data_IF_702248234639
#
_entry.id   IF_702248234639
#
_cell.length_a   1.000
_cell.length_b   1.000
_cell.length_c   1.000
_cell.angle_alpha   90.00
_cell.angle_beta   90.00
_cell.angle_gamma   90.00
#
_symmetry.space_group_name_H-M   'P 1'
#
loop_
_entity.id
_entity.type
_entity.pdbx_description
1 polymer ?
#
# COMPACT_ATOMS: atom_id res chain seq x y z
N UNK A 1 -22.27 11.33 -2.36
CA UNK A 1 -21.01 10.95 -1.80
C UNK A 1 -19.87 12.10 -1.62
N UNK A 2 -19.55 12.93 -2.20
CA UNK A 2 -18.21 13.75 -2.06
C UNK A 2 -18.35 14.50 -0.45
N UNK A 3 -19.50 14.65 -0.05
CA UNK A 3 -19.36 15.07 1.78
C UNK A 3 -19.11 13.80 2.38
N UNK A 4 -19.48 12.54 2.53
CA UNK A 4 -19.41 11.83 3.15
C UNK A 4 -17.46 11.28 2.96
N UNK A 5 -17.18 10.87 1.46
CA UNK A 5 -15.71 10.26 1.41
C UNK A 5 -15.00 11.92 2.33
N UNK A 6 -14.81 12.85 1.83
CA UNK A 6 -14.33 14.12 2.84
C UNK A 6 -14.44 14.10 4.07
N UNK A 7 -15.55 13.75 4.80
CA UNK A 7 -15.82 13.58 5.96
C UNK A 7 -14.44 12.39 6.88
N UNK A 8 -14.70 11.09 6.25
CA UNK A 8 -13.81 10.13 5.91
C UNK A 8 -12.10 10.27 5.80
N UNK A 9 -12.09 11.62 4.78
CA UNK A 9 -10.62 11.69 4.41
C UNK A 9 -10.41 12.41 5.20
N UNK A 10 -10.88 13.63 5.79
CA UNK A 10 -10.38 14.52 7.23
C UNK A 10 -10.19 13.47 7.96
N UNK A 11 -10.84 12.85 9.30
CA UNK A 11 -11.12 11.90 9.92
C UNK A 11 -9.56 10.83 9.72
N UNK A 12 -9.11 10.67 8.85
CA UNK A 12 -7.78 9.61 8.98
C UNK A 12 -6.87 10.45 8.73
N UNK A 13 -6.64 11.40 7.49
CA UNK A 13 -5.55 12.19 7.83
C UNK A 13 -4.79 12.99 9.10
N UNK A 14 -5.96 13.12 10.33
CA UNK A 14 -5.49 13.48 11.47
C UNK A 14 -5.81 12.05 12.27
N UNK A 15 -5.72 10.85 11.88
CA UNK A 15 -4.86 10.12 12.70
C UNK A 15 -3.54 10.04 12.90
N UNK A 16 -3.49 9.84 14.12
CA UNK A 16 -2.38 8.93 14.72
C UNK A 16 -1.10 8.58 14.07
N UNK A 17 -1.82 7.34 13.35
CA UNK A 17 -1.28 6.46 12.76
C UNK A 17 -0.91 6.78 11.39
N UNK A 18 -1.77 7.63 10.87
CA UNK A 18 -1.32 8.01 9.03
C UNK A 18 -0.36 8.88 9.57
N UNK A 19 -0.50 9.82 10.17
CA UNK A 19 0.78 10.55 10.74
C UNK A 19 2.07 10.39 10.96
N UNK A 20 2.31 8.91 12.00
CA UNK A 20 3.63 8.66 12.05
C UNK A 20 3.94 7.57 10.46
N UNK A 21 2.72 7.01 10.39
CA UNK A 21 3.36 6.17 8.44
C UNK A 21 3.64 7.71 7.94
N UNK A 22 3.72 8.54 7.57
CA UNK A 22 3.92 9.88 6.78
C UNK A 22 5.16 9.83 7.07
N UNK A 23 5.00 10.65 8.51
CA UNK A 23 6.56 11.08 8.84
C UNK A 23 7.70 9.81 8.48
N UNK A 24 7.46 8.48 9.21
CA UNK A 24 8.46 7.68 8.97
C UNK A 24 8.91 7.09 7.04
N UNK A 25 7.87 7.19 6.61
CA UNK A 25 8.23 7.50 5.05
C UNK A 25 8.92 8.51 4.28
N UNK A 26 8.85 9.90 5.46
CA UNK A 26 9.38 10.75 4.80
C UNK A 26 10.32 10.80 5.35
N UNK A 27 11.24 10.21 6.46
CA UNK A 27 12.40 10.30 6.95
C UNK A 27 13.49 9.19 6.55
N UNK A 28 12.91 7.73 6.65
CA UNK A 28 13.53 6.95 5.38
C UNK A 28 13.55 7.17 4.02
N UNK A 29 12.69 7.60 3.07
CA UNK A 29 13.30 8.45 2.09
C UNK A 29 14.11 9.12 2.00
N UNK A 30 13.95 10.17 3.06
CA UNK A 30 15.36 11.41 3.18
C UNK A 30 16.60 10.45 3.84
N UNK A 31 16.71 9.74 4.73
CA UNK A 31 17.78 9.48 4.81
C UNK A 31 18.66 8.06 3.60
N UNK A 32 17.75 7.57 3.01
CA UNK A 32 18.07 7.06 1.62
C UNK A 32 18.57 7.92 0.58
N UNK A 33 18.01 8.68 0.29
CA UNK A 33 18.90 10.02 -0.80
C UNK A 33 20.30 10.92 0.03
N UNK A 34 20.29 10.83 1.61
CA UNK A 34 21.28 11.59 2.15
C UNK A 34 22.83 10.46 2.83
N UNK A 35 22.14 9.38 2.75
CA UNK A 35 23.35 8.25 3.01
C UNK A 35 24.20 7.93 1.56
N UNK A 36 23.86 7.22 0.31
CA UNK A 36 23.97 7.41 -0.81
C UNK A 36 24.27 8.52 -1.70
N UNK A 37 25.55 8.30 -1.97
CA UNK A 37 26.38 9.57 -3.38
C UNK A 37 25.64 9.13 -4.71
N UNK A 38 24.96 8.31 -4.70
CA UNK A 38 24.28 7.77 -5.84
C UNK A 38 22.77 7.51 -5.73
N UNK A 39 22.43 8.72 -6.65
CA UNK A 39 20.49 8.19 -6.72
C UNK A 39 20.14 7.33 -6.84
N UNK A 40 20.64 6.73 -7.99
CA UNK A 40 20.10 5.28 -8.63
C UNK A 40 20.35 3.98 -7.12
N UNK A 41 21.42 4.16 -6.46
CA UNK A 41 21.12 3.13 -5.31
C UNK A 41 20.24 3.44 -4.71
N UNK A 42 20.25 4.83 -3.94
CA UNK A 42 18.92 5.06 -3.30
C UNK A 42 17.71 5.14 -3.96
N UNK A 43 17.59 5.08 -4.56
CA UNK A 43 16.03 4.57 -5.05
C UNK A 43 16.03 3.20 -4.77
N UNK A 44 16.69 2.34 -5.28
CA UNK A 44 16.86 0.85 -5.16
C UNK A 44 16.75 0.56 -3.98
N UNK A 45 17.14 1.02 -3.02
CA UNK A 45 16.92 1.17 -1.62
C UNK A 45 15.65 1.25 -1.37
N UNK A 46 15.51 2.47 -1.59
CA UNK A 46 13.88 2.81 -1.15
C UNK A 46 12.74 2.03 -1.76
N UNK A 47 12.52 1.51 -2.78
CA UNK A 47 12.30 0.95 -3.67
C UNK A 47 12.15 -0.65 -2.82
N UNK A 48 12.93 -1.54 -2.37
CA UNK A 48 12.87 -2.78 -1.48
C UNK A 48 12.31 -2.35 -0.15
N UNK A 49 12.44 -0.99 0.43
CA UNK A 49 11.28 -0.87 1.56
C UNK A 49 10.43 -0.58 1.54
N UNK A 50 9.45 -0.07 0.34
CA UNK A 50 8.19 0.49 -0.53
C UNK A 50 7.41 -0.89 -0.64
N UNK A 51 8.51 -1.58 -0.81
CA UNK A 51 7.38 -3.05 -1.78
C UNK A 51 6.94 -4.00 -0.13
N UNK A 52 7.95 -3.54 0.84
CA UNK A 52 7.67 -4.42 1.90
C UNK A 52 6.58 -3.56 2.62
N UNK A 53 6.78 -2.54 3.05
CA UNK A 53 6.38 -1.92 3.79
C UNK A 53 4.78 -0.98 3.66
N UNK A 54 4.60 -0.79 2.51
CA UNK A 54 3.30 -0.16 1.74
C UNK A 54 2.28 -1.37 1.70
N UNK A 55 2.31 -2.47 1.34
CA UNK A 55 1.55 -3.91 1.34
C UNK A 55 0.99 -3.81 2.87
N UNK A 56 2.06 -4.16 3.86
CA UNK A 56 1.92 -4.06 5.57
C UNK A 56 0.82 -3.29 5.70
N UNK A 57 1.27 -1.82 5.77
CA UNK A 57 0.82 -0.65 6.25
C UNK A 57 -0.71 -0.76 6.03
N UNK A 58 -0.69 -0.93 4.34
CA UNK A 58 -2.23 -0.80 3.88
C UNK A 58 -3.37 -1.80 4.18
N UNK A 59 -2.62 -3.22 4.13
CA UNK A 59 -3.49 -4.41 5.07
C UNK A 59 -3.87 -4.06 6.28
N UNK A 60 -3.14 -4.01 7.27
CA UNK A 60 -3.25 -3.70 8.35
C UNK A 60 -3.66 -2.26 9.23
N UNK A 61 -3.36 -0.96 8.69
CA UNK A 61 -4.46 -0.20 8.64
C UNK A 61 -5.81 0.04 8.05
N UNK A 62 -5.98 -0.11 6.80
CA UNK A 62 -7.51 -0.38 6.27
C UNK A 62 -7.90 -1.49 6.96
N UNK A 63 -7.70 -3.07 7.40
CA UNK A 63 -8.55 -3.76 8.28
C UNK A 63 -9.16 -3.11 9.51
N UNK A 64 -7.55 -2.30 10.24
CA UNK A 64 -8.24 -2.25 11.46
C UNK A 64 -8.87 -0.64 11.27
N UNK A 65 -8.82 0.34 10.48
CA UNK A 65 -9.30 1.51 10.71
C UNK A 65 -11.29 1.00 9.76
N UNK A 66 -11.33 0.31 8.94
CA UNK A 66 -12.52 -0.67 8.70
C UNK A 66 -13.80 -1.05 9.91
N UNK A 67 -12.81 -1.70 11.05
CA UNK A 67 -13.37 -2.38 12.24
C UNK A 67 -13.54 -1.63 13.03
N UNK A 68 -12.91 -0.33 13.47
CA UNK A 68 -13.07 0.46 14.31
C UNK A 68 -14.40 1.79 13.81
N UNK A 69 -14.73 1.58 12.22
CA UNK A 69 -15.61 2.30 11.77
C UNK A 69 -16.57 1.88 12.07
N UNK A 70 -17.01 0.14 11.80
CA UNK A 70 -17.86 -0.65 11.78
C UNK A 70 -19.18 0.38 12.63
N UNK A 71 -19.14 0.65 13.76
CA UNK A 71 -20.34 1.44 14.59
C UNK A 71 -20.73 1.99 13.70
N UNK A 72 -20.05 3.09 13.58
CA UNK A 72 -20.52 4.33 12.31
C UNK A 72 -20.96 3.79 11.36
N UNK A 73 -20.56 2.92 10.42
CA UNK A 73 -21.04 2.47 9.09
C UNK A 73 -22.31 2.23 9.46
N UNK A 74 -22.71 1.26 10.43
CA UNK A 74 -23.87 0.31 10.67
C UNK A 74 -25.03 1.66 11.10
N UNK A 75 -24.74 2.92 11.48
CA UNK A 75 -25.37 4.32 12.09
C UNK A 75 -25.83 4.72 10.77
N UNK A 76 -24.66 4.77 9.76
CA UNK A 76 -25.24 4.94 8.02
C UNK A 76 -26.13 4.04 7.75
N UNK A 77 -25.79 2.74 7.82
CA UNK A 77 -26.72 1.69 7.02
C UNK A 77 -28.19 2.35 8.04
N UNK A 78 -28.72 2.73 8.86
CA UNK A 78 -30.25 2.78 9.43
C UNK A 78 -30.81 4.02 8.45
N UNK A 79 -29.69 4.96 7.74
CA UNK A 79 -30.53 6.01 7.31
C UNK A 79 -30.41 5.76 5.92
N UNK A 80 -31.27 6.57 5.19
CA UNK A 80 -32.21 6.16 3.44
C UNK A 80 -30.99 6.69 2.63
N UNK A 81 -30.13 5.47 3.22
CA UNK A 81 -28.43 6.10 2.09
C UNK A 81 -28.20 4.35 1.54
N UNK A 82 -27.83 4.14 0.29
CA UNK A 82 -27.36 3.31 0.06
C UNK A 82 -26.14 2.44 0.29
N UNK A 83 -26.27 0.99 0.41
CA UNK A 83 -25.01 0.37 1.03
C UNK A 83 -23.86 0.60 0.60
N UNK A 84 -23.69 0.28 -1.15
CA UNK A 84 -22.53 0.97 -2.21
C UNK A 84 -22.42 2.15 -1.78
N UNK A 85 -22.92 2.98 -1.80
CA UNK A 85 -22.94 4.35 -1.58
C UNK A 85 -21.69 4.62 -0.38
N UNK A 86 -22.09 4.03 0.85
CA UNK A 86 -21.36 3.60 2.07
C UNK A 86 -19.86 3.31 2.25
N UNK A 87 -19.80 1.88 1.91
CA UNK A 87 -18.60 1.23 1.35
C UNK A 87 -17.76 2.07 0.60
N UNK A 88 -17.96 2.74 -0.48
CA UNK A 88 -17.83 3.61 -1.65
C UNK A 88 -16.65 4.87 -1.22
N UNK A 89 -17.17 5.26 -0.13
CA UNK A 89 -16.68 6.73 0.46
C UNK A 89 -15.73 5.99 1.63
N UNK A 90 -16.04 5.09 2.51
CA UNK A 90 -15.21 4.55 3.59
C UNK A 90 -13.80 4.37 2.65
N UNK A 91 -14.01 2.90 1.31
CA UNK A 91 -12.76 2.92 0.58
C UNK A 91 -12.25 4.14 0.02
N UNK A 92 -12.75 4.69 -0.33
CA UNK A 92 -12.08 6.11 -1.26
C UNK A 92 -11.48 7.00 0.28
N UNK A 93 -12.46 7.37 1.09
CA UNK A 93 -11.49 8.02 2.36
C UNK A 93 -10.15 7.43 2.93
N UNK A 94 -10.01 5.88 3.06
CA UNK A 94 -9.06 5.27 3.57
C UNK A 94 -7.98 5.29 2.45
N UNK A 95 -8.05 4.98 0.57
CA UNK A 95 -7.13 5.02 -0.13
C UNK A 95 -6.50 6.29 -0.61
N UNK A 96 -7.06 7.25 -0.08
CA UNK A 96 -6.95 8.69 -0.76
C UNK A 96 -6.26 9.18 0.64
N UNK A 97 -6.09 9.04 1.70
CA UNK A 97 -5.47 9.19 3.01
C UNK A 97 -4.23 8.56 3.01
N UNK A 98 -4.37 7.16 2.44
CA UNK A 98 -2.84 6.27 2.34
C UNK A 98 -1.99 6.79 1.21
N UNK A 99 -2.80 7.32 0.40
CA UNK A 99 -1.80 7.73 -1.03
C UNK A 99 -1.22 9.46 -0.84
N UNK A 100 -2.38 9.78 -0.42
CA UNK A 100 -1.27 11.57 0.14
C UNK A 100 -0.66 11.19 1.09
N UNK A 101 -0.55 10.35 2.43
CA UNK A 101 0.24 9.83 2.91
C UNK A 101 1.85 9.40 2.29
N UNK A 102 1.43 8.52 1.72
CA UNK A 102 2.46 8.02 0.17
C UNK A 102 3.04 8.87 -0.20
N UNK A 103 2.80 10.12 -1.22
CA UNK A 103 3.18 10.75 -2.16
C UNK A 103 3.47 12.08 -1.12
N UNK A 104 3.26 12.80 0.42
CA UNK A 104 3.71 13.41 1.00
C UNK A 104 5.23 13.00 1.56
N UNK A 105 5.24 11.65 1.97
CA UNK A 105 6.31 10.86 2.61
C UNK A 105 7.23 10.32 1.87
N UNK A 106 6.92 9.47 0.39
CA UNK A 106 8.00 9.33 -0.43
C UNK A 106 8.04 10.36 -1.92
N UNK A 107 6.96 10.69 -1.83
CA UNK A 107 6.94 11.55 -3.31
C UNK A 107 7.59 12.87 -3.10
N UNK A 108 7.30 13.42 -2.18
CA UNK A 108 8.22 14.97 -1.79
C UNK A 108 9.98 15.11 -1.97
N UNK A 109 10.31 13.59 -0.90
CA UNK A 109 11.71 12.99 -1.30
C UNK A 109 12.24 12.58 -2.87
N UNK A 110 11.67 11.78 -3.38
CA UNK A 110 11.77 11.42 -4.66
C UNK A 110 11.70 12.56 -5.83
N UNK A 111 10.48 13.59 -5.69
CA UNK A 111 10.80 14.63 -7.06
C UNK A 111 11.72 15.60 -6.23
N UNK A 112 12.57 15.92 -5.34
CA UNK A 112 13.20 16.78 -5.05
C UNK A 112 14.61 16.07 -5.20
N UNK A 113 15.05 14.50 -5.03
CA UNK A 113 16.70 14.38 -4.91
C UNK A 113 16.71 13.44 -6.94
N UNK A 114 15.64 12.98 -6.94
CA UNK A 114 15.75 11.74 -8.22
C UNK A 114 14.48 12.16 -9.14
N UNK A 115 14.14 13.04 -9.48
CA UNK A 115 13.07 13.67 -10.51
C UNK A 115 13.21 13.24 -11.80
N UNK A 116 13.63 11.80 -11.90
CA UNK A 116 14.15 10.94 -13.00
C UNK A 116 12.68 10.17 -13.92
N UNK A 117 12.79 9.33 -14.87
CA UNK A 117 11.88 8.13 -14.70
C UNK A 117 12.08 6.92 -14.08
N UNK A 118 12.88 6.73 -13.55
CA UNK A 118 13.08 5.89 -12.89
C UNK A 118 12.23 6.46 -11.41
N UNK A 119 12.48 7.55 -10.80
CA UNK A 119 11.80 7.99 -9.93
C UNK A 119 10.08 8.15 -9.84
N UNK A 120 9.87 8.14 -11.06
CA UNK A 120 8.83 8.61 -11.42
C UNK A 120 7.81 7.39 -11.27
N UNK A 121 8.63 6.25 -11.86
CA UNK A 121 8.33 4.69 -12.11
C UNK A 121 7.64 4.21 -10.54
N UNK A 122 8.80 4.54 -9.43
CA UNK A 122 8.56 4.34 -8.36
C UNK A 122 7.09 4.67 -7.48
N UNK A 123 7.28 6.19 -8.05
CA UNK A 123 5.61 6.67 -7.41
C UNK A 123 4.33 6.23 -7.59
N UNK A 124 5.04 5.95 -9.08
CA UNK A 124 3.16 4.97 -9.82
C UNK A 124 2.95 3.94 -9.10
N UNK A 125 4.27 2.88 -9.36
CA UNK A 125 4.15 1.56 -8.96
C UNK A 125 3.58 1.45 -6.90
N UNK A 126 4.43 2.81 -5.96
CA UNK A 126 4.20 2.42 -4.87
C UNK A 126 2.52 3.08 -4.70
N UNK A 127 2.16 3.82 -5.64
CA UNK A 127 0.50 4.23 -5.57
C UNK A 127 -0.34 3.05 -5.83
N UNK A 128 -0.09 2.35 -7.01
CA UNK A 128 -0.38 1.32 -7.27
C UNK A 128 -0.64 -0.28 -6.66
N UNK A 129 0.47 -0.37 -5.39
CA UNK A 129 0.54 -1.07 -4.52
C UNK A 129 -0.35 -0.57 -3.34
N UNK A 130 -0.34 0.32 -2.72
CA UNK A 130 -1.60 0.91 -2.03
C UNK A 130 -2.27 0.90 -2.13
N UNK A 131 -3.00 1.45 -3.33
CA UNK A 131 -4.34 0.97 -4.09
C UNK A 131 -4.60 -0.84 -4.54
N UNK A 132 -4.20 -1.34 -4.57
CA UNK A 132 -4.50 -2.94 -4.37
C UNK A 132 -4.21 -3.07 -3.21
N UNK A 133 -3.11 -3.14 -2.40
CA UNK A 133 -3.36 -3.92 -0.94
C UNK A 133 -4.56 -3.59 -0.66
N UNK A 134 -4.55 -1.81 -0.50
CA UNK A 134 -5.68 -1.42 0.33
C UNK A 134 -7.35 -2.26 -0.12
N UNK A 135 -7.39 -2.35 -1.34
CA UNK A 135 -8.60 -3.21 -2.03
C UNK A 135 -8.71 -4.35 -1.17
N UNK A 136 -7.84 -5.19 -1.52
CA UNK A 136 -7.65 -6.54 -0.67
C UNK A 136 -7.81 -6.61 0.70
N UNK A 137 -7.35 -5.59 1.70
CA UNK A 137 -7.16 -5.79 2.88
C UNK A 137 -9.04 -4.99 3.07
N UNK A 138 -10.04 -4.36 2.55
CA UNK A 138 -11.43 -3.53 2.41
C UNK A 138 -12.07 -4.77 1.71
N UNK A 139 -11.61 -5.33 1.29
CA UNK A 139 -12.68 -6.30 0.78
C UNK A 139 -12.41 -7.40 1.89
N UNK A 140 -11.51 -8.14 2.12
CA UNK A 140 -11.54 -9.19 3.13
C UNK A 140 -11.91 -9.03 4.89
N UNK A 141 -11.90 -7.51 4.79
CA UNK A 141 -12.68 -7.13 5.93
C UNK A 141 -13.85 -7.13 6.10
N UNK A 142 -14.78 -6.98 4.82
CA UNK A 142 -15.85 -6.96 4.96
C UNK A 142 -16.54 -7.97 5.12
N UNK A 143 -15.63 -8.93 4.27
CA UNK A 143 -15.70 -10.65 4.75
C UNK A 143 -15.86 -10.99 5.82
N UNK A 144 -14.53 -10.73 6.34
CA UNK A 144 -14.49 -11.32 7.87
C UNK A 144 -15.20 -10.77 8.89
N UNK A 145 -16.03 -11.21 10.00
CA UNK A 145 -17.09 -10.72 10.33
C UNK A 145 -16.52 -10.60 11.86
N UNK A 146 -15.24 -10.93 12.22
CA UNK A 146 -14.38 -11.21 13.51
C UNK A 146 -13.17 -9.73 13.18
N UNK A 147 -13.13 -8.92 14.24
CA UNK A 147 -11.46 -8.16 13.99
C UNK A 147 -10.55 -8.89 14.29
N UNK A 148 -10.37 -9.62 15.09
CA UNK A 148 -8.73 -10.39 15.30
C UNK A 148 -8.90 -11.14 14.10
N UNK A 149 -9.94 -12.26 13.58
CA UNK A 149 -9.88 -12.67 12.37
C UNK A 149 -9.44 -11.90 10.85
N UNK A 150 -10.13 -10.68 10.99
CA UNK A 150 -9.23 -9.62 10.10
C UNK A 150 -8.07 -9.56 9.56
N UNK A 151 -7.54 -9.13 10.87
CA UNK A 151 -6.52 -8.13 11.36
C UNK A 151 -5.12 -9.69 11.19
N UNK A 152 -5.42 -11.17 11.79
CA UNK A 152 -5.04 -12.32 11.16
C UNK A 152 -4.57 -12.49 9.80
N UNK A 153 -6.06 -12.14 9.23
CA UNK A 153 -6.26 -12.51 7.34
C UNK A 153 -5.06 -11.49 7.17
N UNK A 154 -5.15 -10.43 7.53
CA UNK A 154 -4.09 -9.24 6.79
C UNK A 154 -2.26 -9.78 6.92
N UNK A 155 -2.69 -9.91 8.06
CA UNK A 155 -0.46 -10.04 8.52
C UNK A 155 -0.46 -11.71 7.55
N UNK A 156 -1.41 -12.46 7.48
CA UNK A 156 -1.24 -13.64 6.66
C UNK A 156 -1.11 -13.39 5.01
N UNK A 157 -1.19 -12.47 4.67
CA UNK A 157 -1.79 -11.94 2.97
C UNK A 157 -0.22 -11.25 3.05
N UNK A 158 -0.07 -10.23 3.88
CA UNK A 158 1.48 -9.38 3.97
C UNK A 158 2.59 -11.08 4.15
N UNK A 159 2.53 -11.58 4.83
CA UNK A 159 3.57 -12.84 4.97
C UNK A 159 3.34 -13.66 3.94
N UNK A 160 2.56 -13.79 3.36
CA UNK A 160 2.29 -14.90 2.08
C UNK A 160 3.02 -14.06 0.77
N UNK A 161 2.36 -12.82 -0.01
CA UNK A 161 2.87 -11.63 -0.77
C UNK A 161 4.36 -10.97 -0.31
N UNK A 162 4.99 -10.64 0.54
CA UNK A 162 6.23 -10.62 0.99
C UNK A 162 7.24 -11.32 0.85
N UNK A 163 6.99 -12.56 1.53
CA UNK A 163 8.12 -13.61 2.28
C UNK A 163 8.18 -14.74 0.69
N UNK A 164 6.59 -15.49 0.76
CA UNK A 164 6.38 -17.01 0.46
C UNK A 164 6.27 -16.89 -1.29
N UNK A 165 5.71 -15.41 -1.64
CA UNK A 165 5.67 -15.18 -2.89
C UNK A 165 7.41 -14.84 -3.69
N UNK A 166 8.18 -14.43 -3.16
CA UNK A 166 9.08 -14.29 -3.51
C UNK A 166 9.84 -15.28 -3.04
N UNK A 167 10.05 -16.37 -2.04
CA UNK A 167 10.69 -17.91 -2.25
C UNK A 167 10.66 -18.64 -3.12
N UNK A 168 9.27 -17.93 -3.58
CA UNK A 168 9.20 -19.31 -4.74
C UNK A 168 9.28 -18.82 -6.05
N UNK A 169 9.97 -17.65 -6.18
CA UNK A 169 10.14 -16.93 -7.69
C UNK A 169 11.59 -17.31 -7.68
N UNK A 170 12.37 -16.68 -6.20
CA UNK A 170 14.08 -17.32 -5.89
C UNK A 170 13.91 -18.70 -6.47
N UNK A 171 12.97 -20.26 -5.83
CA UNK A 171 13.09 -21.38 -6.06
C UNK A 171 13.18 -21.81 -7.65
N UNK A 172 12.03 -21.29 -7.72
CA UNK A 172 11.89 -21.43 -9.76
C UNK A 172 13.43 -20.64 -10.62
N UNK A 173 13.68 -19.28 -10.19
CA UNK A 173 14.99 -18.84 -10.82
C UNK A 173 15.71 -19.68 -10.97
N UNK A 174 16.17 -20.32 -9.41
CA UNK A 174 17.34 -21.59 -9.39
C UNK A 174 17.12 -22.74 -9.51
N UNK A 175 15.77 -23.10 -10.06
CA UNK A 175 15.76 -24.35 -10.69
C UNK A 175 15.90 -24.89 -11.73
N UNK A 176 15.49 -23.41 -12.86
CA UNK A 176 15.77 -23.11 -13.94
C UNK A 176 16.97 -22.30 -14.51
N UNK A 177 18.06 -22.13 -13.82
CA UNK A 177 19.67 -21.29 -13.95
C UNK A 177 20.30 -22.03 -14.57
N UNK A 178 20.06 -24.00 -14.60
CA UNK A 178 20.54 -24.41 -15.89
C UNK A 178 20.05 -24.68 -16.96
N UNK A 179 18.77 -24.10 -17.63
CA UNK A 179 18.37 -24.12 -18.57
C UNK A 179 18.41 -23.03 -19.50
N UNK A 180 19.34 -23.00 -20.29
CA UNK A 180 19.62 -21.69 -21.26
C UNK A 180 18.31 -21.00 -21.91
N UNK A 181 18.96 -20.04 -21.40
CA UNK A 181 17.81 -18.76 -21.21
C UNK A 181 17.28 -18.25 -22.68
N UNK A 182 18.49 -18.57 -23.83
CA UNK A 182 18.59 -18.79 -25.87
C UNK A 182 17.34 -19.21 -26.21
N UNK A 183 16.64 -20.36 -25.66
CA UNK A 183 15.49 -20.54 -26.29
C UNK A 183 13.86 -19.74 -26.06
N UNK A 184 13.96 -19.13 -24.73
CA UNK A 184 12.98 -17.98 -24.70
C UNK A 184 12.89 -17.10 -25.18
N UNK A 185 14.09 -16.39 -25.81
CA UNK A 185 14.91 -15.04 -26.30
C UNK A 185 13.75 -14.73 -27.68
N UNK A 186 13.94 -16.43 -28.11
CA UNK A 186 13.34 -16.44 -29.60
C UNK A 186 11.71 -16.59 -29.74
N UNK A 187 11.09 -16.93 -28.67
CA UNK A 187 9.85 -16.63 -28.26
C UNK A 187 9.09 -15.34 -28.49
N UNK A 188 9.92 -14.40 -28.06
CA UNK A 188 9.64 -12.99 -28.22
C UNK A 188 10.11 -12.21 -29.10
N UNK A 189 11.04 -12.88 -29.85
CA UNK A 189 11.37 -11.95 -31.05
C UNK A 189 10.37 -12.26 -32.56
#
# INVERSE_FOLDING_TARGET
>A
MMKLSRYVLYDILRSKIVIAYTLFLFVVSLSMFQMEEDSSKAMLSLMNIILIVLPLVSLVFTTIHYYNSYEFIELMLSQPLSRKRILLSEFAGISLSLLSAFFIGVGIPVLLYAASDTGMAILFTGAALTLVFTSIAFFASVIARDKAKGIGAALLLWFYFTLIYDGIVLLILFSFSDYPLEKFTLLIS
#
